data_IF_131474555956
#
_entry.id   IF_131474555956
#
_cell.length_a   1.000
_cell.length_b   1.000
_cell.length_c   1.000
_cell.angle_alpha   90.00
_cell.angle_beta   90.00
_cell.angle_gamma   90.00
#
_symmetry.space_group_name_H-M   'P 1'
#
loop_
_entity.id
_entity.type
_entity.pdbx_description
1 polymer ?
#
# COMPACT_ATOMS: atom_id res chain seq x y z
N UNK A 1 24.91 -21.56 20.18
CA UNK A 1 22.85 -22.24 20.06
C UNK A 1 22.02 -21.61 21.08
N UNK A 2 21.68 -20.34 19.34
CA UNK A 2 20.71 -19.67 19.30
C UNK A 2 19.68 -20.25 19.48
N UNK A 3 18.38 -20.26 20.09
CA UNK A 3 17.22 -20.54 20.35
C UNK A 3 16.35 -20.15 19.05
N UNK A 4 16.18 -21.17 18.10
CA UNK A 4 15.05 -20.80 17.22
C UNK A 4 14.22 -20.53 17.63
N UNK A 5 13.77 -19.25 17.57
CA UNK A 5 12.35 -18.26 17.85
C UNK A 5 11.26 -18.84 17.12
N UNK A 6 10.60 -19.96 17.28
CA UNK A 6 9.55 -20.90 16.97
C UNK A 6 8.23 -19.92 17.75
N UNK A 7 8.15 -18.90 16.48
CA UNK A 7 7.12 -17.75 16.39
C UNK A 7 5.97 -18.26 16.70
N UNK A 8 5.35 -18.08 17.84
CA UNK A 8 4.45 -18.53 18.52
C UNK A 8 3.29 -18.55 17.83
N UNK A 9 2.15 -19.82 17.71
CA UNK A 9 1.04 -19.95 16.97
C UNK A 9 0.24 -18.58 17.03
N UNK A 10 -0.77 -17.57 15.76
CA UNK A 10 -1.07 -16.57 16.22
C UNK A 10 -2.39 -16.70 16.69
N UNK A 11 -2.57 -16.01 17.46
CA UNK A 11 -4.08 -16.67 18.65
C UNK A 11 -4.46 -15.33 18.90
N UNK A 12 -5.76 -15.18 18.89
CA UNK A 12 -6.14 -13.91 19.00
C UNK A 12 -6.26 -13.47 21.34
N UNK A 13 -5.95 -14.73 21.40
CA UNK A 13 -5.86 -14.84 23.17
C UNK A 13 -4.78 -14.21 23.66
N UNK A 14 -3.39 -14.21 22.66
CA UNK A 14 -2.23 -13.87 22.68
C UNK A 14 -1.66 -12.65 21.60
N UNK A 15 -2.49 -11.78 21.03
CA UNK A 15 -2.01 -11.15 20.58
C UNK A 15 -2.23 -9.55 21.18
N UNK A 16 -1.11 -8.24 20.65
CA UNK A 16 -2.19 -7.27 20.88
C UNK A 16 -3.26 -6.43 20.91
N UNK A 17 -3.95 -6.55 21.60
CA UNK A 17 -5.90 -6.28 21.37
C UNK A 17 -5.69 -4.42 20.45
N UNK A 18 -4.53 -3.81 20.44
CA UNK A 18 -4.58 -2.04 19.93
C UNK A 18 -3.94 -2.34 18.74
N UNK A 19 -3.73 -3.33 17.72
CA UNK A 19 -3.68 -3.28 16.44
C UNK A 19 -4.75 -3.45 15.62
N UNK A 20 -4.29 -2.27 15.02
CA UNK A 20 -5.41 -1.98 13.69
C UNK A 20 -6.11 -2.86 13.18
N UNK A 21 -5.45 -4.38 12.43
CA UNK A 21 -5.49 -5.80 12.24
C UNK A 21 -6.25 -6.67 13.05
N UNK A 22 -5.92 -6.10 14.47
CA UNK A 22 -6.61 -7.58 15.65
C UNK A 22 -8.06 -6.62 15.98
N UNK A 23 -8.52 -5.14 15.82
CA UNK A 23 -9.71 -4.68 15.25
C UNK A 23 -10.67 -4.60 14.26
N UNK A 24 -10.13 -5.15 13.43
CA UNK A 24 -10.71 -5.48 12.28
C UNK A 24 -10.79 -6.89 11.98
N UNK A 25 -10.05 -7.96 12.47
CA UNK A 25 -10.29 -9.18 12.70
C UNK A 25 -11.75 -9.76 13.71
N UNK A 26 -11.70 -8.77 14.94
CA UNK A 26 -12.88 -8.98 15.38
C UNK A 26 -13.63 -8.06 15.23
N UNK A 27 -14.06 -7.39 14.49
CA UNK A 27 -15.08 -6.82 13.20
C UNK A 27 -15.77 -7.62 12.34
N UNK A 28 -14.77 -8.43 11.87
CA UNK A 28 -15.45 -9.72 10.84
C UNK A 28 -15.88 -10.63 11.53
N UNK A 29 -15.64 -11.13 12.82
CA UNK A 29 -15.95 -12.63 13.38
C UNK A 29 -17.19 -11.78 14.32
N UNK A 30 -17.69 -10.55 14.69
CA UNK A 30 -18.48 -10.43 15.08
C UNK A 30 -20.19 -10.21 13.83
N UNK A 31 -19.80 -9.60 12.75
CA UNK A 31 -20.61 -9.95 11.46
C UNK A 31 -21.02 -11.26 11.24
N UNK A 32 -20.33 -12.72 11.37
CA UNK A 32 -20.22 -13.67 11.08
C UNK A 32 -21.00 -15.02 12.37
N UNK A 33 -20.61 -14.08 13.25
CA UNK A 33 -21.17 -14.93 14.69
C UNK A 33 -22.48 -14.21 15.12
N UNK A 34 -23.89 -15.26 14.56
CA UNK A 34 -24.94 -14.63 15.51
C UNK A 34 -25.53 -14.80 16.63
N UNK A 35 -24.73 -15.51 17.14
CA UNK A 35 -24.84 -15.18 19.13
C UNK A 35 -24.05 -13.72 19.50
N UNK A 36 -23.04 -13.50 18.58
CA UNK A 36 -22.59 -11.78 19.26
C UNK A 36 -23.47 -10.80 18.36
N UNK A 37 -24.52 -11.21 17.80
CA UNK A 37 -25.53 -10.35 17.58
C UNK A 37 -26.69 -10.22 18.29
N UNK A 38 -26.25 -11.54 19.20
CA UNK A 38 -27.65 -11.17 20.09
C UNK A 38 -27.04 -11.06 21.31
N UNK A 39 -25.73 -10.44 21.78
CA UNK A 39 -24.99 -9.75 22.44
C UNK A 39 -24.61 -8.05 22.37
N UNK A 40 -24.61 -8.02 21.01
CA UNK A 40 -24.72 -6.68 20.87
C UNK A 40 -25.75 -5.53 21.16
N UNK A 41 -25.80 -5.00 21.87
CA UNK A 41 -26.47 -3.19 22.01
C UNK A 41 -25.33 -3.09 20.40
N UNK A 42 -25.88 -1.83 20.36
CA UNK A 42 -25.40 -1.14 18.91
C UNK A 42 -23.97 -0.92 19.28
N UNK A 43 -23.53 -0.28 20.27
CA UNK A 43 -22.05 -0.09 20.88
C UNK A 43 -21.03 -1.26 20.13
N UNK A 44 -21.53 -3.16 20.37
CA UNK A 44 -21.02 -3.43 20.27
C UNK A 44 -19.93 -4.03 18.79
N UNK A 45 -20.57 -3.29 18.07
CA UNK A 45 -20.13 -3.38 16.75
C UNK A 45 -19.20 -2.43 16.71
N UNK A 46 -19.13 -1.37 17.71
CA UNK A 46 -18.38 0.35 17.74
C UNK A 46 -17.07 -0.14 18.67
N UNK A 47 -17.08 -1.43 19.34
CA UNK A 47 -16.21 -1.59 20.49
C UNK A 47 -15.57 -3.04 20.34
N UNK A 48 -14.79 -3.69 19.41
CA UNK A 48 -13.86 -4.79 19.40
C UNK A 48 -13.60 -5.80 20.07
N UNK A 49 -13.28 -4.53 21.72
CA UNK A 49 -12.58 -4.94 22.66
C UNK A 49 -13.67 -5.81 23.90
N UNK A 50 -14.98 -5.30 23.26
CA UNK A 50 -15.63 -6.06 23.76
C UNK A 50 -16.24 -8.13 23.44
N UNK A 51 -15.63 -8.05 22.23
CA UNK A 51 -15.81 -9.18 21.81
C UNK A 51 -14.94 -10.11 22.13
N UNK A 52 -13.21 -9.66 22.68
CA UNK A 52 -12.21 -10.57 22.95
C UNK A 52 -12.81 -10.89 24.69
N UNK A 53 -13.34 -9.92 25.55
CA UNK A 53 -13.54 -9.97 27.00
C UNK A 53 -14.99 -11.32 26.45
N UNK A 54 -15.82 -10.79 25.88
CA UNK A 54 -17.16 -12.08 25.91
C UNK A 54 -16.19 -13.70 25.21
N UNK A 55 -15.10 -13.31 24.41
CA UNK A 55 -14.15 -14.82 24.01
C UNK A 55 -13.37 -15.55 25.42
N UNK A 56 -12.93 -14.27 26.11
CA UNK A 56 -12.40 -14.73 27.25
C UNK A 56 -12.85 -15.48 28.55
N UNK A 57 -14.45 -14.85 28.64
CA UNK A 57 -15.44 -15.40 29.25
C UNK A 57 -15.65 -16.97 28.81
N UNK A 58 -15.41 -17.06 27.68
CA UNK A 58 -16.00 -18.52 27.14
C UNK A 58 -14.91 -19.24 27.82
N UNK A 59 -13.93 -19.13 27.20
CA UNK A 59 -12.44 -19.21 27.55
C UNK A 59 -12.22 -20.25 29.09
N UNK A 60 -12.69 -18.96 29.86
CA UNK A 60 -12.11 -19.44 31.86
C UNK A 60 -13.53 -20.99 31.48
N UNK A 61 -14.71 -20.63 30.71
CA UNK A 61 -15.61 -21.77 31.34
C UNK A 61 -15.27 -23.35 30.44
N UNK A 62 -14.94 -22.79 29.53
CA UNK A 62 -14.42 -23.92 28.60
C UNK A 62 -13.00 -24.90 29.70
N UNK A 63 -11.86 -23.81 29.89
CA UNK A 63 -10.97 -24.61 30.87
C UNK A 63 -11.65 -25.38 31.89
N UNK A 64 -11.97 -24.45 32.61
CA UNK A 64 -12.79 -25.28 33.80
C UNK A 64 -13.84 -26.42 33.38
N UNK A 65 -14.78 -26.58 32.05
CA UNK A 65 -15.31 -27.85 32.05
C UNK A 65 -14.42 -28.27 31.57
N UNK A 66 -13.35 -28.51 31.10
CA UNK A 66 -12.00 -29.87 30.93
C UNK A 66 -11.14 -30.06 31.60
N UNK A 67 -11.55 -29.50 32.99
CA UNK A 67 -11.09 -29.94 34.49
C UNK A 67 -9.58 -29.35 34.22
N UNK A 68 -8.62 -28.44 33.07
CA UNK A 68 -7.75 -28.30 33.32
C UNK A 68 -7.65 -26.81 34.85
N UNK A 69 -8.89 -26.05 35.23
CA UNK A 69 -8.94 -25.38 35.96
C UNK A 69 -10.16 -25.40 37.11
N UNK A 70 -9.41 -24.84 38.25
CA UNK A 70 -11.15 -25.46 39.44
C UNK A 70 -12.36 -25.24 38.58
N UNK A 71 -13.60 -25.86 38.98
CA UNK A 71 -14.86 -25.37 38.77
C UNK A 71 -15.39 -24.20 39.02
N UNK A 72 -16.18 -23.76 38.22
CA UNK A 72 -16.72 -22.43 38.41
C UNK A 72 -18.22 -22.40 38.86
N UNK A 73 -18.38 -22.41 40.20
CA UNK A 73 -19.58 -22.62 40.89
C UNK A 73 -20.96 -21.32 40.49
N UNK A 74 -20.42 -19.95 40.03
CA UNK A 74 -21.68 -19.15 40.66
C UNK A 74 -20.65 -18.07 39.20
N UNK A 75 -21.40 -16.70 39.11
CA UNK A 75 -21.05 -15.70 38.35
C UNK A 75 -20.24 -15.01 39.25
N UNK A 76 -20.31 -15.20 40.03
CA UNK A 76 -19.34 -14.35 40.99
C UNK A 76 -17.82 -14.75 40.95
N UNK A 77 -17.59 -16.39 41.07
CA UNK A 77 -16.39 -16.74 40.83
C UNK A 77 -15.81 -16.26 39.36
N UNK A 78 -16.72 -16.06 38.52
CA UNK A 78 -16.09 -16.24 37.22
C UNK A 78 -16.08 -14.99 36.69
N UNK A 79 -16.08 -14.20 37.26
CA UNK A 79 -16.20 -12.12 37.12
C UNK A 79 -14.81 -12.47 37.82
N UNK A 80 -14.23 -12.24 39.18
CA UNK A 80 -13.41 -12.62 40.08
C UNK A 80 -12.06 -12.93 39.34
N UNK A 81 -12.23 -14.03 38.87
CA UNK A 81 -11.44 -15.26 38.01
C UNK A 81 -11.28 -14.33 36.55
N UNK A 82 -11.85 -13.57 36.16
CA UNK A 82 -11.92 -13.10 35.16
C UNK A 82 -10.54 -11.94 35.49
N UNK A 83 -11.25 -10.57 36.18
CA UNK A 83 -10.16 -10.30 36.96
C UNK A 83 -8.77 -10.59 37.55
N UNK A 84 -8.54 -11.41 37.79
CA UNK A 84 -7.63 -11.99 37.90
C UNK A 84 -6.18 -13.16 37.22
N UNK A 85 -7.39 -12.90 36.00
CA UNK A 85 -6.58 -13.92 34.96
C UNK A 85 -6.44 -12.60 33.85
N UNK A 86 -6.96 -11.62 33.84
CA UNK A 86 -6.43 -10.65 32.82
C UNK A 86 -6.54 -9.40 33.38
N UNK A 87 -5.47 -9.21 34.15
CA UNK A 87 -5.01 -8.03 35.12
C UNK A 87 -5.03 -6.94 34.35
N UNK A 88 -4.61 -6.90 33.30
CA UNK A 88 -4.03 -5.66 31.98
C UNK A 88 -5.32 -5.12 30.99
N UNK A 89 -6.69 -5.78 31.56
CA UNK A 89 -7.50 -5.22 31.03
C UNK A 89 -8.26 -3.74 31.86
N UNK A 90 -8.10 -2.83 31.01
CA UNK A 90 -7.96 -1.34 32.39
C UNK A 90 -9.46 -0.98 32.70
N UNK A 91 -10.85 -1.67 31.81
CA UNK A 91 -11.97 -1.53 32.20
C UNK A 91 -12.29 -3.17 32.16
N UNK A 92 -12.49 -4.20 32.63
CA UNK A 92 -13.05 -5.32 32.85
C UNK A 92 -14.39 -5.56 33.09
N UNK A 93 -14.89 -6.56 32.40
CA UNK A 93 -16.45 -6.70 32.41
C UNK A 93 -16.92 -6.54 33.91
N UNK A 94 -18.13 -6.03 33.70
CA UNK A 94 -18.74 -6.32 35.40
C UNK A 94 -19.80 -7.22 35.70
N UNK A 95 -20.08 -7.05 36.94
CA UNK A 95 -20.89 -8.80 37.03
C UNK A 95 -22.02 -8.86 36.73
N UNK A 96 -22.86 -7.52 36.47
CA UNK A 96 -24.27 -7.52 35.23
C UNK A 96 -23.86 -8.14 34.14
N UNK A 97 -22.81 -7.32 33.42
CA UNK A 97 -22.22 -7.81 32.17
C UNK A 97 -22.13 -9.03 32.41
N UNK A 98 -21.34 -9.70 32.88
CA UNK A 98 -21.37 -10.87 33.13
C UNK A 98 -22.49 -12.33 33.55
N UNK A 99 -23.33 -11.69 34.21
CA UNK A 99 -24.39 -12.70 34.65
C UNK A 99 -25.28 -12.34 32.77
N UNK A 100 -25.24 -11.24 31.78
CA UNK A 100 -25.80 -11.17 30.83
C UNK A 100 -25.64 -12.29 29.81
N UNK A 101 -23.99 -11.77 29.77
CA UNK A 101 -23.39 -13.22 28.70
C UNK A 101 -23.35 -14.49 29.24
N UNK A 102 -23.91 -14.99 30.56
CA UNK A 102 -23.95 -16.51 31.20
C UNK A 102 -25.54 -16.58 30.80
N UNK A 103 -26.52 -15.54 30.85
CA UNK A 103 -27.57 -15.48 30.10
C UNK A 103 -27.97 -16.30 28.64
N UNK A 104 -27.21 -15.00 28.04
CA UNK A 104 -27.21 -15.64 26.56
C UNK A 104 -26.62 -16.75 25.88
N UNK A 105 -25.05 -17.00 26.84
CA UNK A 105 -24.73 -18.73 26.43
C UNK A 105 -25.83 -19.86 27.14
N UNK A 106 -26.55 -19.40 28.15
CA UNK A 106 -27.39 -20.56 28.27
C UNK A 106 -28.70 -20.69 27.50
N UNK A 107 -28.90 -19.84 27.09
CA UNK A 107 -30.51 -19.78 25.88
C UNK A 107 -30.01 -20.14 24.42
N UNK A 108 -28.84 -20.20 23.81
CA UNK A 108 -28.51 -20.53 23.23
C UNK A 108 -27.82 -21.77 22.90
N UNK A 109 -28.25 -22.62 24.16
CA UNK A 109 -27.64 -24.07 24.87
C UNK A 109 -26.42 -24.21 24.70
N UNK A 110 -25.12 -23.21 24.78
CA UNK A 110 -23.94 -23.34 24.64
C UNK A 110 -23.42 -24.01 26.55
N UNK A 111 -23.75 -23.41 27.34
CA UNK A 111 -24.01 -23.61 28.82
C UNK A 111 -24.77 -24.49 29.29
N UNK A 112 -24.71 -25.19 30.40
CA UNK A 112 -25.41 -25.40 31.50
C UNK A 112 -25.05 -24.98 33.49
N UNK A 113 -25.86 -24.35 33.70
CA UNK A 113 -25.76 -23.81 34.74
C UNK A 113 -26.36 -25.46 35.89
N UNK A 114 -25.51 -26.11 36.86
CA UNK A 114 -25.87 -26.85 37.48
C UNK A 114 -25.45 -26.48 38.83
N UNK A 115 -26.14 -26.76 40.31
CA UNK A 115 -26.02 -26.39 41.56
C UNK A 115 -24.84 -25.91 42.42
N UNK A 116 -23.47 -26.83 41.16
CA UNK A 116 -22.49 -26.38 41.66
C UNK A 116 -20.88 -26.28 41.05
N UNK A 117 -21.49 -25.97 39.35
CA UNK A 117 -20.86 -25.79 38.45
C UNK A 117 -21.48 -25.44 37.25
N UNK A 118 -21.18 -24.19 36.65
CA UNK A 118 -21.14 -23.62 35.03
C UNK A 118 -20.40 -24.75 34.29
N UNK A 119 -21.03 -25.16 33.18
CA UNK A 119 -20.90 -26.71 32.07
C UNK A 119 -21.15 -25.98 31.05
N UNK A 120 -19.36 -26.09 30.43
CA UNK A 120 -19.87 -26.07 28.64
C UNK A 120 -20.38 -27.29 27.85
N UNK A 121 -21.60 -27.44 27.34
CA UNK A 121 -22.09 -28.35 26.40
C UNK A 121 -21.25 -28.67 25.15
N UNK A 122 -21.43 -29.57 24.79
CA UNK A 122 -20.62 -29.90 23.33
C UNK A 122 -20.81 -29.01 21.99
N UNK A 123 -22.65 -28.63 22.02
CA UNK A 123 -22.52 -27.80 20.98
C UNK A 123 -21.71 -26.38 21.09
N UNK A 124 -21.44 -25.76 22.81
CA UNK A 124 -20.78 -25.00 22.89
C UNK A 124 -19.13 -25.00 22.95
N UNK A 125 -18.78 -26.13 22.75
CA UNK A 125 -17.17 -26.54 22.48
C UNK A 125 -16.99 -26.21 21.10
N UNK A 126 -17.95 -27.10 20.17
CA UNK A 126 -17.68 -26.95 18.99
C UNK A 126 -17.93 -25.51 18.27
N UNK A 127 -18.72 -24.64 18.82
CA UNK A 127 -19.01 -23.61 18.32
C UNK A 127 -18.04 -22.36 19.06
N UNK A 128 -17.90 -22.70 20.11
CA UNK A 128 -16.04 -22.03 20.44
C UNK A 128 -15.02 -22.38 20.06
N UNK A 129 -14.47 -23.69 19.76
CA UNK A 129 -13.76 -24.16 18.65
C UNK A 129 -13.94 -22.85 17.30
N UNK A 130 -14.26 -22.93 16.99
CA UNK A 130 -15.38 -22.69 15.12
C UNK A 130 -15.12 -21.03 15.44
N UNK A 131 -15.07 -20.52 16.81
CA UNK A 131 -15.14 -19.23 16.83
C UNK A 131 -13.68 -18.70 17.28
N UNK A 132 -13.14 -19.50 17.73
CA UNK A 132 -11.50 -19.57 17.78
C UNK A 132 -10.76 -19.66 16.78
N UNK A 133 -11.18 -20.26 15.95
CA UNK A 133 -10.65 -20.21 14.32
C UNK A 133 -10.29 -19.65 13.26
N UNK A 134 -11.97 -19.24 13.61
CA UNK A 134 -12.66 -17.82 12.55
C UNK A 134 -11.67 -16.44 12.99
N UNK A 135 -11.25 -16.02 13.92
CA UNK A 135 -10.46 -15.29 14.84
C UNK A 135 -9.39 -15.24 14.45
N UNK A 136 -8.87 -16.29 14.91
CA UNK A 136 -7.14 -17.03 14.42
C UNK A 136 -7.31 -17.05 12.63
N UNK A 137 -7.88 -17.18 11.72
CA UNK A 137 -7.57 -17.19 10.63
C UNK A 137 -7.76 -15.66 10.14
N UNK A 138 -8.86 -14.93 10.44
CA UNK A 138 -9.22 -13.57 10.42
C UNK A 138 -8.13 -12.64 11.14
N UNK A 139 -7.41 -13.11 11.99
CA UNK A 139 -6.39 -12.08 12.75
C UNK A 139 -5.20 -12.26 11.47
N UNK A 140 -5.01 -13.85 11.57
CA UNK A 140 -3.74 -13.77 10.54
C UNK A 140 -4.00 -13.82 8.91
N UNK A 141 -5.11 -12.95 8.77
CA UNK A 141 -5.16 -12.23 6.84
C UNK A 141 -5.24 -11.25 7.74
N UNK A 142 -5.43 -10.19 8.77
CA UNK A 142 -4.73 -8.96 8.71
C UNK A 142 -3.45 -8.85 9.21
N UNK A 143 -3.05 -9.77 9.50
CA UNK A 143 -1.32 -9.88 9.88
C UNK A 143 -0.40 -9.86 8.27
N UNK A 144 -1.01 -10.39 7.73
CA UNK A 144 -0.08 -10.90 6.28
C UNK A 144 0.12 -9.71 5.24
N UNK A 145 1.17 -9.70 4.86
CA UNK A 145 1.46 -9.36 3.39
C UNK A 145 0.23 -9.68 1.90
N UNK A 146 0.35 -8.83 0.95
CA UNK A 146 -1.06 -9.55 0.36
C UNK A 146 -0.71 -10.19 0.25
N UNK A 147 0.15 -10.61 -0.57
CA UNK A 147 0.47 -12.30 -0.96
C UNK A 147 -0.50 -13.40 -0.04
N UNK A 148 0.10 -13.17 1.11
CA UNK A 148 -0.34 -13.93 2.14
C UNK A 148 -2.03 -13.51 2.34
N UNK A 149 -2.67 -12.64 2.83
CA UNK A 149 -3.77 -12.49 2.36
C UNK A 149 -4.79 -12.77 1.72
N UNK A 150 -4.05 -13.25 0.20
CA UNK A 150 -4.93 -13.95 -0.82
C UNK A 150 -4.91 -15.31 -0.60
N UNK A 151 -3.70 -15.88 -0.43
CA UNK A 151 -3.32 -16.77 0.01
C UNK A 151 -4.74 -17.60 1.04
N UNK A 152 -4.19 -17.09 2.40
CA UNK A 152 -5.00 -17.13 3.01
C UNK A 152 -7.05 -17.37 3.04
N UNK A 153 -7.38 -16.00 2.25
CA UNK A 153 -8.34 -15.99 1.69
C UNK A 153 -8.98 -17.70 0.82
N UNK A 154 -8.05 -17.87 -0.03
CA UNK A 154 -8.12 -19.30 -1.11
C UNK A 154 -8.34 -20.28 -0.08
N UNK A 155 -7.39 -20.38 1.12
CA UNK A 155 -7.60 -21.41 1.96
C UNK A 155 -8.92 -21.64 2.73
N UNK A 156 -9.53 -20.51 3.12
CA UNK A 156 -10.45 -20.47 3.64
C UNK A 156 -11.76 -20.98 2.94
N UNK A 157 -11.85 -20.45 1.58
CA UNK A 157 -12.63 -20.66 0.83
C UNK A 157 -12.80 -22.19 0.52
N UNK A 158 -11.68 -22.94 0.44
CA UNK A 158 -11.89 -23.93 0.41
C UNK A 158 -12.37 -24.56 1.56
N UNK A 159 -11.90 -24.02 2.57
CA UNK A 159 -12.64 -24.94 4.07
C UNK A 159 -13.76 -25.11 4.22
N UNK A 160 -14.35 -23.58 3.80
CA UNK A 160 -16.07 -23.12 3.40
C UNK A 160 -16.58 -24.77 2.58
N UNK A 161 -15.90 -24.60 1.43
CA UNK A 161 -16.87 -25.29 0.27
C UNK A 161 -16.56 -26.85 0.90
N UNK A 162 -15.46 -27.06 1.96
CA UNK A 162 -15.66 -28.59 2.36
C UNK A 162 -16.87 -28.62 3.19
N UNK A 163 -16.92 -27.88 3.90
CA UNK A 163 -18.30 -28.08 4.91
C UNK A 163 -19.11 -27.38 3.90
N UNK A 164 -19.90 -26.76 3.32
CA UNK A 164 -20.68 -26.87 2.76
C UNK A 164 -21.63 -28.19 1.92
N UNK A 165 -20.08 -28.79 1.20
CA UNK A 165 -20.19 -30.29 0.48
C UNK A 165 -20.52 -31.12 1.59
N UNK A 166 -20.11 -31.11 2.96
CA UNK A 166 -20.34 -32.12 3.61
C UNK A 166 -22.16 -31.89 4.30
N UNK A 167 -22.39 -30.71 3.86
CA UNK A 167 -24.40 -30.67 4.05
C UNK A 167 -25.03 -30.73 2.85
N UNK A 168 -24.42 -31.54 1.66
CA UNK A 168 -25.27 -31.28 0.48
C UNK A 168 -25.53 -30.33 -0.06
N UNK A 169 -24.50 -29.03 0.35
CA UNK A 169 -24.80 -28.21 -0.55
C UNK A 169 -24.13 -27.30 -1.59
N UNK A 170 -23.90 -27.31 -2.83
CA UNK A 170 -23.18 -26.97 -3.50
C UNK A 170 -22.17 -25.79 -3.32
N UNK A 171 -20.96 -26.24 -3.30
CA UNK A 171 -19.70 -25.77 -3.06
C UNK A 171 -18.96 -24.47 -3.90
N UNK A 172 -19.61 -24.59 -5.38
CA UNK A 172 -19.19 -24.60 -6.74
C UNK A 172 -18.76 -22.63 -6.76
N UNK A 173 -19.64 -22.03 -5.84
CA UNK A 173 -19.02 -20.44 -6.01
C UNK A 173 -17.77 -20.12 -5.11
N UNK A 174 -17.90 -21.18 -4.03
CA UNK A 174 -16.78 -21.15 -3.30
C UNK A 174 -15.36 -21.47 -3.77
N UNK A 175 -15.64 -22.81 -4.95
CA UNK A 175 -14.18 -22.93 -5.40
C UNK A 175 -13.69 -21.72 -6.55
N UNK A 176 -14.82 -21.20 -7.44
CA UNK A 176 -14.15 -20.01 -8.03
C UNK A 176 -13.77 -18.77 -7.10
N UNK A 177 -14.06 -18.32 -6.35
CA UNK A 177 -13.61 -17.33 -4.85
C UNK A 177 -11.92 -17.87 -4.64
N UNK A 178 -12.01 -19.17 -4.45
CA UNK A 178 -10.66 -20.12 -4.37
C UNK A 178 -9.73 -19.65 -5.28
N UNK A 179 -9.96 -19.90 -6.72
CA UNK A 179 -9.09 -19.92 -7.74
C UNK A 179 -8.88 -18.38 -8.26
N UNK A 180 -9.84 -17.50 -7.85
CA UNK A 180 -9.46 -15.88 -7.94
C UNK A 180 -8.61 -15.67 -7.13
N UNK A 181 -8.38 -16.02 -5.73
CA UNK A 181 -7.78 -15.40 -4.70
C UNK A 181 -5.99 -16.28 -4.97
N UNK A 182 -6.16 -16.87 -5.57
CA UNK A 182 -5.15 -17.74 -6.09
C UNK A 182 -4.69 -17.38 -6.92
N UNK A 183 -4.82 -16.85 -7.97
CA UNK A 183 -5.01 -16.23 -9.25
C UNK A 183 -4.03 -14.44 -8.69
N UNK A 184 -5.01 -13.95 -7.90
CA UNK A 184 -4.09 -13.00 -7.83
C UNK A 184 -3.06 -12.60 -6.84
N UNK A 185 -2.81 -14.19 -5.73
CA UNK A 185 -1.37 -14.47 -4.80
C UNK A 185 -0.44 -14.46 -6.16
N UNK A 186 -0.43 -15.08 -6.93
CA UNK A 186 0.69 -15.35 -8.07
C UNK A 186 0.79 -14.42 -8.79
N UNK A 187 -0.09 -13.46 -9.26
CA UNK A 187 0.30 -12.07 -9.66
C UNK A 187 0.40 -11.33 -9.55
N UNK A 188 0.64 -11.55 -7.38
CA UNK A 188 1.54 -10.28 -7.05
C UNK A 188 2.89 -10.78 -6.57
N UNK A 189 2.79 -12.05 -6.45
CA UNK A 189 3.86 -12.94 -6.13
C UNK A 189 4.91 -12.96 -7.20
N UNK A 190 4.53 -12.75 -8.91
CA UNK A 190 5.44 -12.26 -9.95
C UNK A 190 5.74 -11.06 -10.10
N UNK A 191 4.63 -10.22 -9.50
CA UNK A 191 5.16 -8.38 -9.73
C UNK A 191 6.36 -8.22 -8.63
N UNK A 192 6.10 -8.94 -7.30
CA UNK A 192 6.99 -8.95 -6.17
C UNK A 192 8.29 -9.77 -5.68
N UNK A 193 8.53 -10.48 -7.50
CA UNK A 193 9.81 -11.61 -7.00
C UNK A 193 11.10 -10.92 -6.48
N UNK A 194 11.08 -9.91 -7.35
CA UNK A 194 12.45 -9.15 -7.26
C UNK A 194 13.05 -8.68 -5.82
N UNK A 195 12.07 -7.98 -5.24
CA UNK A 195 11.50 -7.72 -3.72
C UNK A 195 11.77 -8.69 -3.01
N UNK A 196 10.88 -9.48 -2.63
CA UNK A 196 11.36 -11.28 -2.26
C UNK A 196 12.57 -11.48 -2.19
N UNK A 197 13.32 -11.85 -3.30
CA UNK A 197 15.31 -12.15 -3.62
C UNK A 197 15.74 -11.40 -3.36
N UNK A 198 15.16 -9.83 -2.59
CA UNK A 198 15.93 -8.64 -2.69
C UNK A 198 16.39 -8.75 -0.86
N UNK A 199 15.32 -9.25 -0.16
CA UNK A 199 14.85 -8.80 0.99
C UNK A 199 15.81 -10.38 1.71
N UNK A 200 16.80 -10.15 2.98
CA UNK A 200 17.84 -10.67 3.82
C UNK A 200 16.80 -11.39 4.73
N UNK A 201 15.98 -11.22 4.89
CA UNK A 201 14.72 -12.00 5.33
C UNK A 201 13.81 -12.98 5.00
N UNK A 202 13.50 -12.63 3.61
CA UNK A 202 12.50 -13.53 2.54
C UNK A 202 11.99 -15.01 2.85
N UNK A 203 13.27 -15.86 3.40
CA UNK A 203 12.97 -17.33 4.08
C UNK A 203 12.01 -17.50 3.95
N UNK A 204 11.68 -17.32 5.57
CA UNK A 204 10.33 -17.55 6.25
C UNK A 204 8.88 -17.69 5.71
N UNK A 205 9.23 -16.58 4.66
CA UNK A 205 7.75 -15.65 4.22
C UNK A 205 8.16 -16.42 2.98
N UNK A 206 8.80 -16.93 2.27
CA UNK A 206 9.14 -18.08 1.23
C UNK A 206 8.57 -19.43 1.07
N UNK A 207 9.11 -20.03 2.49
CA UNK A 207 8.73 -21.00 2.69
C UNK A 207 6.91 -21.03 3.16
N UNK A 208 6.82 -20.17 3.89
CA UNK A 208 5.02 -20.26 4.22
C UNK A 208 4.28 -19.90 3.04
N UNK A 209 4.70 -18.98 1.68
CA UNK A 209 3.59 -18.93 0.46
C UNK A 209 3.97 -20.28 0.02
N UNK A 210 5.13 -21.15 -0.16
CA UNK A 210 5.18 -22.51 -0.79
C UNK A 210 4.57 -23.19 0.08
N UNK A 211 4.37 -23.22 1.49
CA UNK A 211 3.40 -24.44 2.05
C UNK A 211 1.84 -24.02 1.87
N UNK A 212 1.37 -23.05 1.70
CA UNK A 212 -0.21 -22.75 1.48
C UNK A 212 -0.26 -23.13 0.08
N UNK A 213 0.53 -22.65 -0.82
CA UNK A 213 0.53 -23.99 -1.97
C UNK A 213 0.17 -24.98 -2.19
N UNK A 214 0.71 -25.48 -1.95
CA UNK A 214 1.03 -27.54 -1.23
C UNK A 214 -0.16 -27.44 -1.09
N UNK A 215 -0.74 -27.34 0.05
CA UNK A 215 -1.77 -27.07 0.66
C UNK A 215 -2.97 -27.06 -0.03
N UNK A 216 -3.28 -25.77 -0.61
CA UNK A 216 -4.14 -25.13 -1.67
C UNK A 216 -4.37 -26.97 -2.93
N UNK A 217 -3.08 -26.90 -3.15
CA UNK A 217 -2.84 -28.22 -4.54
C UNK A 217 -3.58 -28.99 -3.84
N UNK A 218 -3.43 -29.96 -2.77
CA UNK A 218 -3.88 -31.22 -2.22
C UNK A 218 -5.65 -30.54 -2.05
N UNK A 219 -6.05 -29.59 -1.38
CA UNK A 219 -6.89 -29.21 -1.19
C UNK A 219 -8.15 -29.44 -2.41
N UNK A 220 -7.37 -28.87 -3.83
CA UNK A 220 -7.97 -28.35 -5.10
C UNK A 220 -8.47 -29.88 -5.48
N UNK A 221 -6.80 -30.61 -5.47
CA UNK A 221 -7.53 -32.02 -6.13
C UNK A 221 -8.52 -32.66 -5.69
N UNK A 222 -8.09 -32.75 -4.32
CA UNK A 222 -9.38 -33.70 -3.58
C UNK A 222 -10.75 -33.05 -4.13
N UNK A 223 -10.75 -31.74 -4.14
CA UNK A 223 -12.37 -30.99 -4.47
C UNK A 223 -12.32 -31.27 -6.30
N UNK A 224 -11.46 -31.33 -7.42
CA UNK A 224 -11.33 -31.91 -8.52
C UNK A 224 -11.65 -33.47 -8.67
N UNK A 225 -11.03 -34.29 -7.43
CA UNK A 225 -11.81 -35.73 -7.93
C UNK A 225 -13.28 -36.15 -7.93
N UNK A 226 -13.56 -35.07 -6.37
CA UNK A 226 -15.20 -35.10 -6.43
C UNK A 226 -16.06 -34.64 -7.08
N UNK A 227 -15.90 -33.87 -8.07
CA UNK A 227 -16.80 -33.27 -8.88
C UNK A 227 -16.30 -34.30 -10.56
N UNK A 228 -15.67 -35.00 -10.57
CA UNK A 228 -15.46 -36.18 -11.60
C UNK A 228 -16.11 -37.24 -11.83
N UNK A 229 -16.86 -36.81 -10.78
CA UNK A 229 -18.10 -38.08 -10.76
C UNK A 229 -19.65 -37.26 -11.31
N UNK A 230 -19.94 -35.83 -11.44
CA UNK A 230 -21.34 -35.55 -11.71
C UNK A 230 -20.91 -34.71 -13.07
N UNK A 231 -22.11 -35.11 -13.92
CA UNK A 231 -22.51 -34.72 -15.04
C UNK A 231 -23.29 -33.31 -15.48
N UNK A 232 -22.42 -32.79 -15.16
CA UNK A 232 -23.01 -30.85 -14.89
C UNK A 232 -21.74 -30.17 -15.92
N UNK A 233 -22.68 -30.24 -17.25
CA UNK A 233 -21.43 -29.87 -18.66
C UNK A 233 -20.59 -28.20 -18.54
N UNK A 234 -19.93 -28.38 -19.13
CA UNK A 234 -19.23 -26.53 -19.61
C UNK A 234 -18.66 -25.56 -18.57
N UNK A 235 -19.31 -25.61 -17.80
CA UNK A 235 -18.87 -24.29 -16.89
C UNK A 235 -18.10 -25.02 -15.97
N UNK A 236 -18.34 -25.90 -14.77
CA UNK A 236 -17.56 -26.91 -14.78
C UNK A 236 -15.92 -27.30 -15.43
N UNK A 237 -16.02 -27.33 -16.54
CA UNK A 237 -14.41 -27.70 -17.14
C UNK A 237 -14.03 -26.43 -17.24
N UNK A 238 -14.21 -25.47 -17.56
CA UNK A 238 -13.55 -24.14 -17.61
C UNK A 238 -12.64 -23.90 -15.98
N UNK A 239 -13.65 -23.93 -14.87
CA UNK A 239 -13.34 -23.73 -13.59
C UNK A 239 -11.87 -24.67 -13.07
N UNK A 240 -12.09 -26.37 -13.37
CA UNK A 240 -11.52 -26.85 -13.69
C UNK A 240 -9.92 -26.96 -14.31
N UNK A 241 -9.79 -26.24 -15.92
CA UNK A 241 -8.83 -26.28 -16.10
C UNK A 241 -8.19 -24.84 -16.08
N UNK A 242 -8.79 -23.66 -15.60
CA UNK A 242 -8.57 -22.47 -14.67
C UNK A 242 -7.59 -22.72 -13.12
N UNK A 243 -8.55 -23.79 -12.31
CA UNK A 243 -7.92 -24.07 -11.25
C UNK A 243 -6.59 -25.19 -11.34
N UNK A 244 -6.51 -26.03 -12.16
CA UNK A 244 -5.25 -26.63 -12.42
C UNK A 244 -3.93 -25.55 -12.91
N UNK A 245 -4.63 -24.72 -13.69
CA UNK A 245 -3.59 -23.91 -14.40
C UNK A 245 -2.91 -22.99 -13.36
N UNK A 246 -3.93 -22.28 -12.72
CA UNK A 246 -3.69 -21.54 -11.56
C UNK A 246 -2.37 -22.13 -10.54
N UNK A 247 -2.81 -23.07 -9.54
CA UNK A 247 -1.71 -24.37 -8.86
C UNK A 247 -0.98 -24.43 -9.72
N UNK A 248 -0.80 -25.05 -10.76
CA UNK A 248 0.67 -25.02 -11.37
C UNK A 248 0.98 -24.35 -11.16
N UNK A 249 1.25 -23.46 -12.04
CA UNK A 249 1.89 -21.83 -12.00
C UNK A 249 1.89 -21.38 -10.62
N UNK A 250 1.22 -21.51 -9.83
CA UNK A 250 1.53 -21.08 -8.66
C UNK A 250 2.76 -22.47 -7.60
N UNK A 251 2.21 -23.32 -7.42
CA UNK A 251 2.95 -23.95 -7.00
C UNK A 251 4.83 -23.89 -7.96
N UNK A 252 4.78 -24.52 -9.24
CA UNK A 252 6.26 -23.83 -9.89
C UNK A 252 6.49 -22.57 -10.01
N UNK A 253 6.27 -21.18 -9.39
CA UNK A 253 6.87 -20.04 -9.08
C UNK A 253 6.90 -20.11 -7.68
N UNK A 254 6.90 -21.05 -6.43
CA UNK A 254 6.70 -20.65 -5.40
C UNK A 254 7.92 -21.11 -4.71
N UNK A 255 8.38 -22.64 -5.84
CA UNK A 255 8.97 -23.33 -5.22
C UNK A 255 10.70 -23.37 -6.10
N UNK A 256 10.37 -22.09 -7.41
CA UNK A 256 11.61 -21.80 -7.99
C UNK A 256 11.94 -20.52 -7.71
N UNK A 257 11.06 -19.93 -6.81
CA UNK A 257 11.03 -18.44 -6.12
C UNK A 257 12.41 -19.04 -5.07
N UNK A 258 11.50 -19.82 -4.33
CA UNK A 258 12.35 -20.54 -2.60
C UNK A 258 14.08 -21.06 -3.14
N UNK A 259 13.64 -21.60 -4.54
CA UNK A 259 14.92 -22.24 -4.75
C UNK A 259 16.22 -21.53 -5.04
N UNK A 260 15.75 -20.14 -5.68
CA UNK A 260 16.48 -19.34 -6.35
C UNK A 260 16.88 -18.49 -4.94
N UNK A 261 16.37 -18.21 -3.72
CA UNK A 261 16.53 -17.37 -3.01
C UNK A 261 18.07 -18.21 -2.24
N UNK A 262 17.29 -19.60 -1.69
CA UNK A 262 18.66 -20.67 -1.62
C UNK A 262 19.82 -20.47 -1.75
N UNK A 263 19.27 -20.26 -3.37
CA UNK A 263 20.88 -20.49 -4.14
C UNK A 263 21.59 -19.34 -3.92
N UNK A 264 21.38 -18.15 -3.84
CA UNK A 264 21.86 -16.81 -3.75
C UNK A 264 22.09 -16.73 -2.47
N UNK A 265 21.56 -16.78 -1.35
CA UNK A 265 22.02 -17.38 -0.31
C UNK A 265 23.36 -17.82 -0.26
N UNK A 266 23.64 -19.52 -0.44
CA UNK A 266 24.28 -20.37 -0.28
C UNK A 266 25.74 -19.83 -1.38
N UNK A 267 25.52 -18.68 -2.81
CA UNK A 267 26.59 -18.08 -3.01
C UNK A 267 27.34 -17.42 -2.27
N UNK A 268 26.72 -16.57 -1.85
CA UNK A 268 26.94 -15.16 -0.81
C UNK A 268 27.79 -16.04 0.54
N UNK A 269 27.69 -17.58 1.05
CA UNK A 269 28.37 -17.99 1.72
C UNK A 269 29.37 -18.86 1.20
N UNK A 270 29.13 -18.94 -0.03
CA UNK A 270 30.22 -19.90 -0.62
C UNK A 270 31.62 -19.30 -0.87
N UNK A 271 32.74 -19.80 -0.07
CA UNK A 271 34.05 -19.36 -0.74
C UNK A 271 34.91 -18.78 -1.86
N UNK A 272 34.74 -17.95 -2.50
CA UNK A 272 35.64 -18.00 -3.61
C UNK A 272 36.78 -18.58 -3.91
N UNK A 273 37.19 -19.79 -3.50
CA UNK A 273 37.93 -20.14 -3.64
C UNK A 273 38.19 -21.70 -4.94
N UNK A 274 38.90 -21.76 -5.80
CA UNK A 274 39.93 -22.50 -7.33
C UNK A 274 38.68 -23.45 -7.30
N UNK A 275 37.84 -23.05 -8.31
CA UNK A 275 38.56 -23.48 -9.75
C UNK A 275 36.77 -23.09 -10.73
N UNK A 276 37.60 -22.25 -11.25
CA UNK A 276 36.07 -21.79 -11.95
C UNK A 276 36.46 -22.36 -13.75
N UNK A 277 35.63 -23.55 -13.92
CA UNK A 277 35.44 -24.21 -15.09
C UNK A 277 34.88 -23.10 -16.34
N UNK A 278 35.51 -22.59 -17.05
CA UNK A 278 35.06 -22.06 -17.99
C UNK A 278 33.59 -22.74 -18.78
N UNK A 279 33.94 -23.54 -19.13
CA UNK A 279 32.42 -24.29 -19.89
C UNK A 279 31.52 -24.66 -19.06
N UNK A 280 31.64 -24.62 -18.08
CA UNK A 280 30.37 -24.41 -16.86
C UNK A 280 29.79 -23.00 -16.64
N UNK A 281 30.63 -22.30 -16.81
CA UNK A 281 30.44 -20.47 -16.79
C UNK A 281 29.52 -19.95 -17.97
N UNK A 282 30.69 -20.66 -19.42
CA UNK A 282 29.58 -20.73 -20.72
C UNK A 282 28.56 -21.00 -20.64
N UNK A 283 28.15 -21.98 -19.92
CA UNK A 283 26.85 -22.97 -20.19
C UNK A 283 25.59 -21.77 -19.51
N UNK A 284 26.02 -21.72 -17.98
CA UNK A 284 25.00 -20.95 -17.28
C UNK A 284 25.09 -19.79 -18.00
N UNK A 285 26.08 -18.78 -18.42
CA UNK A 285 25.53 -17.33 -18.52
C UNK A 285 24.53 -18.05 -20.03
N UNK A 286 24.68 -18.98 -21.04
CA UNK A 286 23.95 -19.10 -21.50
C UNK A 286 22.39 -19.75 -21.25
N UNK A 287 22.58 -20.04 -20.58
CA UNK A 287 21.31 -20.46 -19.53
C UNK A 287 20.53 -19.13 -18.85
N UNK A 288 20.98 -18.17 -18.68
CA UNK A 288 20.68 -17.35 -18.05
C UNK A 288 20.38 -16.50 -18.88
N UNK A 289 20.51 -16.27 -20.59
CA UNK A 289 20.22 -15.52 -21.35
C UNK A 289 19.06 -15.88 -22.13
N UNK A 290 18.69 -17.42 -21.53
CA UNK A 290 17.35 -18.20 -22.36
C UNK A 290 17.20 -19.25 -21.42
N UNK A 291 16.58 -18.52 -20.50
CA UNK A 291 16.01 -19.87 -19.41
C UNK A 291 14.97 -20.50 -19.77
N UNK A 292 15.27 -21.82 -19.77
CA UNK A 292 13.63 -22.62 -20.11
C UNK A 292 12.40 -22.32 -19.19
N UNK A 293 11.54 -22.68 -18.89
CA UNK A 293 10.23 -22.29 -18.35
C UNK A 293 10.37 -22.94 -17.51
N UNK A 294 10.27 -22.81 -16.07
CA UNK A 294 10.38 -22.91 -15.12
C UNK A 294 11.92 -23.42 -14.61
N UNK A 295 12.61 -22.43 -14.95
CA UNK A 295 14.05 -22.85 -14.66
C UNK A 295 14.40 -21.92 -13.67
N UNK A 296 15.35 -23.05 -12.29
CA UNK A 296 15.98 -22.70 -10.74
C UNK A 296 17.24 -21.63 -11.15
N UNK A 297 17.42 -21.14 -12.69
CA UNK A 297 18.73 -20.64 -13.17
C UNK A 297 18.42 -18.85 -12.69
N UNK A 298 18.90 -18.03 -11.47
CA UNK A 298 18.47 -16.91 -11.79
C UNK A 298 19.16 -16.03 -13.16
N UNK A 299 18.30 -14.69 -13.38
CA UNK A 299 18.60 -14.25 -14.71
C UNK A 299 19.61 -13.03 -14.47
N UNK A 300 20.42 -12.73 -15.32
CA UNK A 300 21.17 -11.29 -15.23
C UNK A 300 20.86 -10.60 -14.02
N UNK A 301 19.79 -10.40 -14.23
CA UNK A 301 18.82 -8.79 -13.44
C UNK A 301 18.54 -9.57 -11.60
N UNK A 302 17.98 -10.91 -11.92
CA UNK A 302 17.79 -11.43 -10.42
C UNK A 302 18.79 -11.49 -9.59
N UNK A 303 20.65 -11.63 -10.17
CA UNK A 303 21.86 -11.59 -9.98
C UNK A 303 22.43 -10.19 -9.37
N UNK A 304 21.76 -9.09 -10.77
CA UNK A 304 22.62 -7.78 -10.16
C UNK A 304 21.77 -7.49 -9.21
N UNK A 305 20.08 -7.43 -8.74
CA UNK A 305 19.73 -7.12 -7.85
C UNK A 305 20.24 -7.53 -6.41
N UNK A 306 20.61 -9.19 -6.41
CA UNK A 306 21.15 -9.56 -5.19
C UNK A 306 22.55 -9.08 -4.86
N UNK A 307 23.28 -8.58 -5.98
CA UNK A 307 24.32 -8.31 -5.96
C UNK A 307 24.51 -6.85 -5.03
N UNK A 308 23.68 -5.89 -5.09
CA UNK A 308 24.40 -4.87 -4.08
C UNK A 308 22.86 -4.96 -2.92
N UNK A 309 22.87 -5.77 -2.17
CA UNK A 309 22.51 -6.35 -0.75
C UNK A 309 23.63 -5.60 0.21
N UNK A 310 23.33 -4.20 0.28
CA UNK A 310 23.84 -4.12 1.82
C UNK A 310 25.40 -4.31 1.99
N UNK A 311 26.23 -4.28 1.36
CA UNK A 311 27.30 -4.53 1.66
C UNK A 311 27.76 -3.48 2.64
N UNK A 312 27.96 -2.07 2.15
CA UNK A 312 28.02 -0.47 2.55
C UNK A 312 26.75 -0.08 3.52
N UNK A 313 26.96 0.49 4.45
CA UNK A 313 25.89 1.03 5.91
C UNK A 313 24.57 2.01 4.83
N UNK A 314 24.82 2.21 3.43
CA UNK A 314 23.75 3.14 3.02
C UNK A 314 23.08 2.65 2.08
N UNK A 315 23.65 1.42 1.09
CA UNK A 315 23.35 1.15 -0.03
C UNK A 315 21.61 0.65 -0.15
N UNK A 316 21.32 0.10 1.12
CA UNK A 316 19.64 0.05 1.22
C UNK A 316 18.82 1.02 0.89
N UNK A 317 19.50 2.14 0.62
CA UNK A 317 18.59 3.73 0.08
C UNK A 317 18.69 3.93 -1.33
N UNK A 318 19.88 3.64 -1.87
CA UNK A 318 20.54 4.27 -3.15
C UNK A 318 20.98 3.65 -3.88
N UNK A 319 21.19 1.92 -3.45
CA UNK A 319 21.56 0.92 -4.70
C UNK A 319 20.95 1.12 -5.98
N UNK A 320 21.71 1.03 -7.21
CA UNK A 320 21.55 1.21 -8.51
C UNK A 320 20.42 0.43 -9.09
N UNK A 321 20.28 -0.84 -8.58
CA UNK A 321 19.48 -1.46 -8.74
C UNK A 321 18.10 -2.26 -7.50
N UNK A 322 18.12 -1.47 -6.93
CA UNK A 322 16.99 -1.33 -5.99
C UNK A 322 15.93 -1.26 -6.34
N UNK A 323 14.86 -2.06 -6.51
CA UNK A 323 13.26 -1.83 -7.03
C UNK A 323 13.08 -0.85 -6.00
N UNK A 324 12.93 0.11 -7.01
CA UNK A 324 12.35 1.98 -6.15
C UNK A 324 10.80 1.16 -6.22
N UNK A 325 10.11 1.36 -5.10
CA UNK A 325 8.46 1.36 -4.84
C UNK A 325 7.49 2.21 -5.96
N UNK A 326 7.70 2.11 -6.94
CA UNK A 326 6.74 2.70 -7.95
C UNK A 326 5.26 2.33 -7.08
N UNK A 327 4.38 3.31 -7.09
CA UNK A 327 2.96 3.09 -6.38
C UNK A 327 2.79 1.54 -7.52
N UNK A 328 1.69 0.49 -7.24
CA UNK A 328 1.47 -0.35 -8.00
C UNK A 328 0.83 0.44 -9.13
N UNK A 329 1.73 0.20 -10.19
CA UNK A 329 0.52 0.86 -11.33
C UNK A 329 -0.91 0.21 -11.78
N UNK A 330 -1.42 1.29 -11.80
CA UNK A 330 -3.29 1.49 -11.29
C UNK A 330 -3.80 0.62 -12.69
N UNK A 331 -4.30 -0.28 -12.60
CA UNK A 331 -4.87 -1.41 -13.17
C UNK A 331 -5.78 -0.72 -14.07
N UNK A 332 -5.95 -1.02 -15.45
CA UNK A 332 -6.79 -0.66 -16.64
C UNK A 332 -8.27 -0.77 -15.82
N UNK A 333 -8.13 -1.99 -14.67
CA UNK A 333 -9.57 -2.24 -14.28
C UNK A 333 -10.19 -0.84 -13.36
N UNK A 334 -9.19 -0.60 -12.60
CA UNK A 334 -9.12 0.40 -11.48
C UNK A 334 -9.20 1.87 -12.43
N UNK A 335 -8.92 2.17 -13.21
CA UNK A 335 -8.74 3.35 -14.01
C UNK A 335 -10.14 3.38 -14.44
N UNK A 336 -10.73 2.14 -15.17
CA UNK A 336 -11.93 2.34 -15.45
C UNK A 336 -13.39 2.29 -14.47
N UNK A 337 -13.17 1.30 -13.65
CA UNK A 337 -14.19 2.12 -12.34
C UNK A 337 -14.07 3.42 -11.47
N UNK A 338 -12.78 3.75 -11.43
CA UNK A 338 -12.59 5.55 -10.67
C UNK A 338 -13.12 5.89 -11.88
N UNK A 339 -12.96 6.13 -13.21
CA UNK A 339 -13.36 7.00 -14.46
C UNK A 339 -15.42 6.75 -14.04
N UNK A 340 -16.01 5.53 -13.93
CA UNK A 340 -17.57 5.18 -13.82
C UNK A 340 -17.35 6.18 -12.30
N UNK A 341 -17.06 5.85 -11.43
CA UNK A 341 -17.19 5.97 -9.97
C UNK A 341 -17.46 7.72 -10.48
N UNK A 342 -16.41 8.29 -11.10
CA UNK A 342 -16.57 9.82 -10.99
C UNK A 342 -17.82 10.18 -11.83
N UNK A 343 -18.10 9.48 -13.13
CA UNK A 343 -19.05 9.90 -13.86
C UNK A 343 -20.59 9.54 -13.68
N UNK A 344 -20.71 8.77 -12.28
CA UNK A 344 -21.80 8.39 -11.62
C UNK A 344 -21.93 8.82 -9.84
N UNK A 345 -20.99 9.47 -9.65
CA UNK A 345 -20.71 10.41 -8.16
C UNK A 345 -21.95 11.07 -8.19
N UNK A 346 -23.22 10.30 -7.38
CA UNK A 346 -24.51 11.56 -7.09
C UNK A 346 -23.97 11.98 -5.39
N UNK A 347 -23.02 13.35 -5.27
CA UNK A 347 -22.77 13.06 -3.55
C UNK A 347 -23.91 13.28 -2.82
N UNK A 348 -24.22 12.64 -1.58
CA UNK A 348 -24.91 12.73 -0.69
C UNK A 348 -25.21 13.75 0.15
N UNK A 349 -26.02 14.28 0.34
CA UNK A 349 -26.51 15.36 1.21
C UNK A 349 -27.13 14.91 1.84
N UNK A 350 -26.61 14.98 3.44
CA UNK A 350 -26.91 14.84 4.63
C UNK A 350 -29.00 15.28 5.06
N UNK A 351 -28.87 16.27 3.89
CA UNK A 351 -30.01 17.12 4.48
C UNK A 351 -30.62 17.75 3.16
N UNK A 352 -31.82 17.41 2.69
CA UNK A 352 -32.50 18.43 1.64
C UNK A 352 -32.20 19.95 1.60
N UNK A 353 -31.88 20.21 1.05
CA UNK A 353 -31.13 22.02 0.70
C UNK A 353 -32.80 22.75 1.22
N UNK A 354 -32.52 23.42 2.20
CA UNK A 354 -33.82 24.82 1.98
C UNK A 354 -33.68 25.39 0.94
N UNK A 355 -35.20 26.04 0.95
CA UNK A 355 -34.85 26.77 -0.35
C UNK A 355 -34.22 27.80 0.20
N UNK A 356 -33.16 28.17 -0.53
CA UNK A 356 -32.22 29.35 -0.70
C UNK A 356 -33.53 30.47 -1.40
N UNK A 357 -33.54 31.95 -0.32
CA UNK A 357 -34.16 32.88 -0.42
C UNK A 357 -33.29 33.39 -1.99
N UNK A 358 -34.00 33.87 -3.06
CA UNK A 358 -33.83 34.95 -4.13
C UNK A 358 -33.06 35.99 -4.04
N UNK A 359 -31.86 35.92 -4.29
CA UNK A 359 -31.23 36.84 -3.85
C UNK A 359 -31.00 37.77 -5.38
N UNK A 360 -31.59 39.42 -4.81
CA UNK A 360 -31.99 39.99 -6.08
C UNK A 360 -30.08 40.55 -5.81
N UNK A 361 -29.71 40.45 -7.51
CA UNK A 361 -28.16 40.93 -7.34
C UNK A 361 -28.41 42.35 -8.15
N UNK A 362 -27.47 43.76 -7.43
CA UNK A 362 -27.45 44.77 -8.01
C UNK A 362 -25.87 44.76 -9.14
N UNK A 363 -26.38 45.12 -10.14
CA UNK A 363 -24.82 45.17 -11.21
C UNK A 363 -24.43 46.19 -10.79
N UNK A 364 -22.91 46.31 -10.11
CA UNK A 364 -21.97 47.06 -10.14
C UNK A 364 -21.02 46.85 -11.00
N UNK A 365 -20.83 48.29 -12.26
CA UNK A 365 -19.52 47.77 -13.49
C UNK A 365 -17.92 48.15 -11.97
N UNK A 366 -17.99 47.03 -11.58
CA UNK A 366 -16.25 47.42 -11.33
C UNK A 366 -14.80 47.34 -12.23
N UNK A 367 -14.42 48.82 -12.11
CA UNK A 367 -13.52 49.14 -12.93
C UNK A 367 -12.50 47.97 -12.76
N UNK A 368 -11.77 46.91 -13.69
CA UNK A 368 -10.84 46.33 -13.68
C UNK A 368 -9.36 46.91 -13.54
N UNK A 369 -9.49 48.15 -14.36
CA UNK A 369 -7.77 49.02 -14.06
C UNK A 369 -6.68 48.49 -12.92
N UNK A 370 -7.45 49.17 -11.75
CA UNK A 370 -6.75 48.72 -10.49
C UNK A 370 -5.86 47.55 -10.21
N UNK A 371 -6.63 46.43 -10.54
CA UNK A 371 -6.67 44.67 -10.15
C UNK A 371 -5.41 44.28 -11.42
N UNK A 372 -5.44 44.90 -12.33
CA UNK A 372 -4.25 44.46 -13.55
C UNK A 372 -2.66 45.66 -13.23
N UNK A 373 -3.36 46.06 -12.90
CA UNK A 373 -2.11 47.34 -12.46
C UNK A 373 -1.30 46.67 -11.06
N UNK A 374 -2.60 46.30 -10.08
CA UNK A 374 -1.30 45.58 -8.83
C UNK A 374 -1.24 44.78 -9.02
N UNK A 375 -1.35 43.33 -10.06
CA UNK A 375 -0.61 42.41 -10.39
C UNK A 375 0.35 42.77 -10.95
N UNK A 376 0.58 43.67 -11.74
CA UNK A 376 2.16 44.03 -12.78
C UNK A 376 2.88 44.46 -12.07
N UNK A 377 2.70 45.60 -10.80
CA UNK A 377 3.65 45.63 -9.76
C UNK A 377 3.99 44.26 -8.78
N UNK A 378 3.41 43.48 -8.65
CA UNK A 378 3.54 42.39 -7.57
C UNK A 378 4.37 41.77 -8.75
N UNK A 379 4.47 41.91 -9.78
CA UNK A 379 5.01 40.82 -10.75
C UNK A 379 6.41 41.33 -10.70
N UNK A 380 6.45 42.88 -11.04
CA UNK A 380 7.58 43.39 -10.80
C UNK A 380 8.67 43.94 -9.73
N UNK A 381 8.03 43.61 -8.88
CA UNK A 381 8.63 43.73 -7.42
C UNK A 381 9.42 42.12 -7.29
N UNK A 382 8.75 41.05 -7.49
CA UNK A 382 9.45 39.50 -7.58
C UNK A 382 10.70 40.02 -8.38
N UNK A 383 10.18 39.94 -9.82
CA UNK A 383 11.29 40.27 -11.18
C UNK A 383 12.74 40.96 -10.38
N UNK A 384 12.45 42.35 -9.69
CA UNK A 384 13.48 43.15 -9.06
C UNK A 384 14.20 42.53 -7.86
N UNK A 385 14.00 41.08 -7.37
CA UNK A 385 14.47 40.95 -6.11
C UNK A 385 15.46 39.07 -6.69
N UNK A 386 15.11 38.77 -7.55
CA UNK A 386 15.56 38.00 -8.76
C UNK A 386 16.99 38.15 -9.19
N UNK A 387 16.69 39.42 -10.23
CA UNK A 387 17.69 39.55 -11.44
C UNK A 387 17.78 41.21 -10.92
N UNK A 388 19.17 41.56 -10.64
CA UNK A 388 19.66 42.80 -10.48
C UNK A 388 19.85 43.70 -11.79
N UNK A 389 18.23 44.53 -11.99
CA UNK A 389 18.30 45.59 -12.80
C UNK A 389 18.71 46.97 -12.59
N UNK A 390 19.23 47.05 -11.00
CA UNK A 390 19.44 48.32 -11.10
C UNK A 390 20.23 49.13 -11.43
N UNK A 391 21.49 49.08 -12.11
CA UNK A 391 22.44 49.22 -12.73
C UNK A 391 22.16 49.75 -14.40
N UNK A 392 21.36 49.18 -14.86
CA UNK A 392 20.77 49.58 -16.14
C UNK A 392 19.44 50.40 -16.23
N UNK A 393 19.17 50.10 -15.32
CA UNK A 393 17.71 50.91 -15.00
C UNK A 393 18.20 52.56 -14.74
N UNK A 394 19.63 52.82 -13.45
CA UNK A 394 20.03 53.90 -13.66
C UNK A 394 20.63 54.46 -14.40
N UNK A 395 21.51 53.90 -15.42
CA UNK A 395 22.04 54.23 -16.82
C UNK A 395 21.21 55.02 -17.47
N UNK A 396 20.08 54.45 -18.08
CA UNK A 396 19.06 54.26 -18.89
C UNK A 396 18.14 55.87 -18.50
N UNK A 397 18.04 56.12 -17.06
CA UNK A 397 17.72 57.18 -16.33
C UNK A 397 18.24 58.28 -16.71
N UNK A 398 19.52 57.95 -16.65
CA UNK A 398 20.67 59.42 -16.98
C UNK A 398 20.83 59.23 -18.41
N UNK A 399 20.48 58.41 -19.57
CA UNK A 399 21.14 58.61 -20.65
C UNK A 399 20.13 58.71 -21.46
N UNK A 400 18.80 57.93 -21.14
CA UNK A 400 17.43 58.22 -21.81
C UNK A 400 17.35 56.99 -22.64
N UNK A 401 17.84 56.79 -24.05
CA UNK A 401 18.14 55.96 -24.92
C UNK A 401 19.98 55.96 -25.67
N UNK A 402 20.26 54.44 -25.53
CA UNK A 402 21.45 54.00 -25.55
C UNK A 402 21.16 52.54 -26.86
N UNK A 403 22.69 52.31 -27.69
CA UNK A 403 22.82 51.63 -27.97
C UNK A 403 23.24 50.06 -27.02
N UNK A 404 22.41 48.97 -27.61
CA UNK A 404 22.45 47.53 -26.58
C UNK A 404 24.05 47.31 -26.24
N UNK A 405 24.87 47.80 -26.98
CA UNK A 405 26.23 47.37 -26.48
C UNK A 405 26.93 48.35 -25.56
N UNK A 406 26.66 49.85 -25.88
CA UNK A 406 26.59 50.97 -25.48
C UNK A 406 26.39 50.33 -23.40
N UNK A 407 25.39 50.55 -23.78
CA UNK A 407 24.54 49.88 -22.18
C UNK A 407 25.00 48.79 -21.51
N UNK A 408 25.61 47.79 -22.07
CA UNK A 408 26.14 46.59 -21.64
C UNK A 408 27.48 47.01 -20.74
N UNK A 409 28.28 47.11 -21.24
CA UNK A 409 29.59 47.91 -21.25
C UNK A 409 29.94 49.17 -19.97
N UNK A 410 29.23 50.06 -20.61
CA UNK A 410 29.37 51.21 -19.62
C UNK A 410 28.20 50.85 -18.12
N UNK A 411 27.52 50.45 -18.37
CA UNK A 411 26.76 50.06 -16.82
C UNK A 411 27.25 48.65 -16.12
N UNK A 412 27.67 48.35 -16.68
CA UNK A 412 28.45 47.21 -16.01
C UNK A 412 29.68 46.98 -16.39
N UNK A 413 30.48 46.50 -17.42
CA UNK A 413 31.83 45.67 -17.78
C UNK A 413 31.99 45.35 -19.44
N UNK A 414 32.84 44.83 -19.56
CA UNK A 414 33.15 44.64 -21.16
C UNK A 414 33.82 43.16 -20.86
N UNK A 415 33.16 42.60 -19.66
CA UNK A 415 33.31 41.18 -19.62
C UNK A 415 32.24 40.58 -19.91
N UNK A 416 32.47 39.28 -20.36
CA UNK A 416 31.64 38.33 -20.55
C UNK A 416 29.99 37.48 -19.27
N UNK A 417 30.66 37.23 -18.55
CA UNK A 417 29.80 37.40 -17.33
C UNK A 417 28.75 38.49 -17.09
N UNK A 418 29.58 39.67 -17.13
CA UNK A 418 28.27 41.03 -16.83
C UNK A 418 27.68 41.41 -18.18
N UNK A 419 27.85 41.05 -19.03
CA UNK A 419 27.31 41.17 -20.57
C UNK A 419 25.83 39.94 -20.53
N UNK A 420 25.60 38.56 -19.93
CA UNK A 420 24.89 37.80 -19.51
C UNK A 420 24.03 38.48 -19.08
N UNK A 421 24.58 38.89 -17.68
CA UNK A 421 23.57 39.27 -15.88
C UNK A 421 22.95 40.74 -16.81
N UNK A 422 23.50 41.72 -17.99
CA UNK A 422 22.96 42.82 -18.32
C UNK A 422 21.65 42.31 -19.21
N UNK A 423 22.43 41.92 -20.17
CA UNK A 423 21.39 40.85 -21.13
C UNK A 423 19.94 40.55 -20.49
N UNK A 424 20.29 39.59 -19.40
CA UNK A 424 18.97 38.85 -18.41
C UNK A 424 18.17 40.21 -17.74
N UNK A 425 19.03 41.45 -17.66
CA UNK A 425 18.23 42.64 -16.71
C UNK A 425 17.45 43.17 -18.23
N UNK A 426 17.83 43.28 -19.15
CA UNK A 426 17.10 43.88 -20.24
C UNK A 426 16.10 43.52 -20.65
N UNK A 427 16.08 42.21 -20.57
CA UNK A 427 15.06 41.09 -21.47
C UNK A 427 13.82 41.18 -20.15
N UNK A 428 14.22 41.22 -18.49
CA UNK A 428 13.49 41.64 -17.53
C UNK A 428 12.69 42.19 -17.79
N UNK A 429 13.37 43.79 -17.81
CA UNK A 429 13.11 45.15 -18.05
C UNK A 429 11.83 45.03 -19.85
N UNK A 430 12.54 44.54 -20.59
CA UNK A 430 11.54 44.14 -21.82
C UNK A 430 10.02 43.76 -21.76
N UNK A 431 10.32 42.63 -20.96
CA UNK A 431 8.96 41.62 -20.81
C UNK A 431 7.91 42.77 -19.65
N UNK A 432 8.48 43.19 -18.74
CA UNK A 432 7.66 44.06 -17.95
C UNK A 432 7.06 45.68 -18.57
N UNK A 433 7.46 45.84 -19.37
CA UNK A 433 7.41 46.75 -20.20
C UNK A 433 7.39 48.25 -19.98
N UNK A 434 8.71 47.77 -19.26
CA UNK A 434 9.36 49.05 -18.92
C UNK A 434 10.63 50.03 -19.57
N UNK A 435 10.87 49.02 -20.72
CA UNK A 435 12.15 49.16 -21.64
C UNK A 435 11.19 48.74 -22.45
N UNK A 436 11.57 49.67 -24.25
CA UNK A 436 11.62 49.03 -25.68
C UNK A 436 12.62 49.08 -26.35
N UNK A 437 12.86 48.49 -27.25
CA UNK A 437 13.97 48.01 -28.03
C UNK A 437 13.80 48.22 -29.48
N UNK A 438 14.38 49.17 -30.21
CA UNK A 438 14.33 49.53 -31.60
C UNK A 438 15.29 49.13 -31.86
N UNK A 439 15.58 48.77 -33.70
CA UNK A 439 16.24 47.92 -34.37
C UNK A 439 16.76 49.60 -35.22
N UNK A 440 18.14 49.37 -35.17
CA UNK A 440 18.94 50.41 -35.76
C UNK A 440 19.94 49.90 -37.33
N UNK A 441 20.16 50.61 -37.83
CA UNK A 441 20.98 50.12 -39.26
C UNK A 441 22.67 50.10 -38.79
N UNK A 442 23.46 50.83 -37.82
CA UNK A 442 24.56 50.56 -37.59
C UNK A 442 24.78 50.82 -36.60
N UNK A 443 25.60 49.95 -35.45
CA UNK A 443 25.92 49.91 -34.33
C UNK A 443 27.18 50.02 -34.33
N UNK A 444 27.39 50.80 -32.76
CA UNK A 444 29.29 50.94 -32.72
C UNK A 444 29.95 49.95 -31.98
N UNK A 445 31.44 50.06 -32.24
CA UNK A 445 31.92 48.43 -32.05
C UNK A 445 32.58 49.55 -30.73
N UNK A 446 32.65 48.55 -29.92
CA UNK A 446 33.14 48.79 -28.07
C UNK A 446 33.94 47.63 -28.05
N UNK A 447 35.21 48.20 -27.10
CA UNK A 447 35.66 47.33 -26.61
C UNK A 447 35.80 46.53 -25.60
N UNK A 448 35.17 45.09 -26.20
CA UNK A 448 35.11 43.67 -25.46
C UNK A 448 35.77 42.67 -25.19
N UNK A 449 34.99 41.94 -24.31
CA UNK A 449 36.22 40.19 -24.21
C UNK A 449 34.47 39.04 -24.66
N UNK A 450 33.83 39.74 -25.81
CA UNK A 450 32.86 38.78 -25.58
C UNK A 450 32.09 39.26 -27.42
N UNK A 451 31.71 38.62 -27.64
CA UNK A 451 31.10 38.68 -29.49
C UNK A 451 29.28 38.17 -29.28
N UNK A 452 28.79 39.19 -29.93
CA UNK A 452 27.68 38.50 -30.18
C UNK A 452 27.35 37.00 -31.31
N UNK A 453 26.99 36.20 -31.26
CA UNK A 453 26.35 35.19 -32.09
C UNK A 453 26.28 35.60 -33.45
N UNK A 454 25.10 36.50 -33.93
CA UNK A 454 24.94 37.52 -34.74
C UNK A 454 24.93 38.67 -35.03
N UNK A 455 25.94 39.45 -35.90
CA UNK A 455 25.83 40.54 -36.25
C UNK A 455 24.93 41.59 -36.00
N UNK A 456 23.50 40.60 -36.47
CA UNK A 456 22.70 41.24 -36.39
C UNK A 456 21.99 42.00 -35.29
N UNK A 457 22.41 40.84 -34.27
CA UNK A 457 21.73 41.40 -32.78
C UNK A 457 22.49 42.35 -31.84
N UNK A 458 23.06 43.09 -31.84
CA UNK A 458 23.70 44.37 -31.64
C UNK A 458 23.04 45.49 -32.21
N UNK A 459 22.12 45.29 -33.14
CA UNK A 459 21.76 46.38 -33.63
C UNK A 459 20.30 46.82 -33.42
N UNK A 460 20.19 47.15 -31.86
CA UNK A 460 19.17 47.68 -30.76
C UNK A 460 19.53 48.86 -30.58
N UNK A 461 18.79 49.72 -30.17
CA UNK A 461 18.72 50.53 -28.90
C UNK A 461 17.53 50.43 -28.43
N UNK A 462 17.76 50.74 -26.86
CA UNK A 462 17.17 50.65 -25.32
C UNK A 462 16.74 51.88 -25.12
N UNK A 463 15.59 52.28 -25.01
CA UNK A 463 14.84 52.97 -24.20
C UNK A 463 14.06 52.77 -23.23
N UNK A 464 13.87 53.78 -22.25
CA UNK A 464 13.11 53.73 -20.84
C UNK A 464 11.36 53.77 -21.47
N UNK A 465 10.66 53.18 -21.29
CA UNK A 465 9.35 53.96 -21.33
C UNK A 465 9.01 55.20 -20.49
N UNK A 466 8.28 55.95 -21.13
CA UNK A 466 7.97 57.30 -20.04
C UNK A 466 7.13 56.64 -19.28
N UNK A 467 7.65 56.97 -17.78
CA UNK A 467 6.69 56.94 -16.86
C UNK A 467 5.83 57.98 -17.03
N UNK A 468 4.25 57.44 -17.35
CA UNK A 468 3.08 58.33 -17.28
C UNK A 468 2.55 58.56 -15.44
N UNK A 469 3.25 59.32 -15.12
CA UNK A 469 3.16 60.35 -13.96
C UNK A 469 1.73 60.89 -14.67
N UNK A 470 0.58 60.28 -14.23
CA UNK A 470 -0.98 60.91 -13.99
C UNK A 470 -1.71 59.82 -12.91
#
# INVERSE_FOLDING_TARGET
MDKMDVKAPISIFTSDYQTAEFMKSMRDLASLAGVLKELSTEKMYDSPIEIIRFLNVIQLINEASLGIKDPIDNEEILYYRYQSTYSLDKEPPTLAQITRMLTILERNNWIIKQSRQIKMRDRGKNLMDGLIRMGNDALAYYLQDDIGRSLFQARRDAEISAAYDDQGISGGNKIASMIYNVEEAIKQLEERQLELLADRNALPQLEKINQLMLELETKLNERLQQFGTVEESTKMSDLMRRGTAAISKGTSLSLSLLTKYIRFVNMQLTPTADTISPEKVRQFILAMHSPEANTNIPTAHDILSFMEQNQYEQEAMDGLWVPVKFAAPISPQDITDAVYYLQTYEPKLEKPMSHQLEHEYEETEMDVRPIKEALQDASWKMTQSLIDTERIENYLTEHGETEMEELIVESSSNKWHDAILSLLAVSALTSNNKVEQQPIEQAKDYEKQWEWIDDDDKRFTVRQYPYDDE
#
